data_IF_580593876678
#
_entry.id   IF_580593876678
#
_cell.length_a   1.000
_cell.length_b   1.000
_cell.length_c   1.000
_cell.angle_alpha   90.00
_cell.angle_beta   90.00
_cell.angle_gamma   90.00
#
_symmetry.space_group_name_H-M   'P 1'
#
loop_
_entity.id
_entity.type
_entity.pdbx_description
1 polymer ?
#
# COMPACT_ATOMS: atom_id res chain seq x y z
N UNK A 1 -19.50 -5.59 -1.48
CA UNK A 1 -18.77 -5.16 -0.44
C UNK A 1 -17.95 -3.98 -0.95
N UNK A 2 -17.81 -3.06 0.16
CA UNK A 2 -17.32 -1.75 -0.34
C UNK A 2 -15.53 -2.59 -0.06
N UNK A 3 -14.56 -2.53 -1.50
CA UNK A 3 -13.73 -2.63 -2.13
C UNK A 3 -12.81 -1.75 -1.04
N UNK A 4 -11.56 -2.34 -0.03
CA UNK A 4 -10.61 -1.15 0.66
C UNK A 4 -9.55 -0.88 -0.53
N UNK A 5 -9.25 0.14 -0.39
CA UNK A 5 -8.58 0.77 -1.48
C UNK A 5 -7.02 0.69 -0.85
N UNK A 6 -6.13 0.48 -0.71
CA UNK A 6 -4.86 0.15 -0.86
C UNK A 6 -3.83 1.04 -1.54
N UNK A 7 -3.77 2.48 -1.61
CA UNK A 7 -3.21 3.73 -2.35
C UNK A 7 -1.62 3.72 -1.85
N UNK A 8 -0.71 3.38 -2.88
CA UNK A 8 0.31 3.30 -2.26
C UNK A 8 0.89 5.05 -3.03
N UNK A 9 0.95 6.05 -2.66
CA UNK A 9 2.14 7.69 -2.58
C UNK A 9 3.24 7.61 -3.49
N UNK A 10 4.01 7.61 -4.84
CA UNK A 10 4.97 7.36 -4.99
C UNK A 10 5.88 8.24 -6.09
N UNK A 11 5.18 9.71 -5.63
CA UNK A 11 5.46 10.88 -6.07
C UNK A 11 6.78 11.28 -5.33
N UNK A 12 8.13 11.25 -5.77
CA UNK A 12 9.20 11.66 -5.29
C UNK A 12 9.87 10.40 -4.73
N UNK A 13 9.47 9.24 -4.10
CA UNK A 13 9.91 7.81 -3.84
C UNK A 13 10.89 7.34 -4.44
N UNK A 14 11.87 7.08 -4.13
CA UNK A 14 13.44 6.52 -4.97
C UNK A 14 12.56 5.24 -5.14
N UNK A 15 13.17 4.88 -6.58
CA UNK A 15 12.72 3.37 -7.08
C UNK A 15 12.70 2.26 -6.22
N UNK A 16 14.08 2.19 -5.34
CA UNK A 16 14.04 1.15 -5.02
C UNK A 16 13.23 0.53 -3.04
N UNK A 17 13.04 2.22 -2.87
CA UNK A 17 12.04 1.88 -1.59
C UNK A 17 10.75 1.73 -2.12
N UNK A 18 9.90 2.19 -3.56
CA UNK A 18 8.70 1.58 -3.59
C UNK A 18 8.50 0.42 -4.33
N UNK A 19 9.72 -0.15 -4.62
CA UNK A 19 9.55 -1.45 -5.07
C UNK A 19 9.77 -2.51 -3.92
N UNK A 20 10.49 -2.40 -2.51
CA UNK A 20 10.20 -2.68 -1.27
C UNK A 20 8.92 -2.90 -0.53
N UNK A 21 8.13 -1.57 -0.59
CA UNK A 21 6.98 -1.65 -0.39
C UNK A 21 5.98 -2.34 -1.29
N UNK A 22 5.84 -2.65 -3.02
CA UNK A 22 5.46 -3.07 -3.63
C UNK A 22 5.49 -4.90 -3.27
N UNK A 23 6.74 -5.48 -3.06
CA UNK A 23 7.46 -6.49 -2.75
C UNK A 23 6.65 -6.84 -1.52
N UNK A 24 6.57 -6.31 -0.85
CA UNK A 24 5.80 -6.78 0.92
C UNK A 24 4.27 -6.82 0.51
N UNK A 25 3.55 -5.97 -0.69
CA UNK A 25 1.73 -6.01 -1.28
C UNK A 25 1.79 -7.54 -1.63
N UNK A 26 2.99 -7.90 -2.70
CA UNK A 26 2.70 -8.77 -3.54
C UNK A 26 2.81 -9.71 -2.32
N UNK A 27 4.08 -9.92 -1.72
CA UNK A 27 4.37 -11.39 -0.52
C UNK A 27 2.94 -11.48 0.36
N UNK A 28 2.20 -10.89 0.90
CA UNK A 28 1.20 -10.40 1.65
C UNK A 28 -0.43 -10.95 1.33
N UNK A 29 -0.64 -9.94 -0.56
CA UNK A 29 -1.91 -10.17 -0.96
C UNK A 29 -2.05 -10.47 -2.50
N UNK A 30 -0.50 -10.97 -2.94
CA UNK A 30 -0.94 -11.48 -4.26
C UNK A 30 -1.17 -10.55 -5.51
N UNK A 31 -0.97 -9.63 -5.27
CA UNK A 31 -1.70 -8.70 -5.89
C UNK A 31 -0.77 -7.86 -5.97
N UNK A 32 -0.76 -7.18 -7.14
CA UNK A 32 -0.08 -5.97 -8.28
C UNK A 32 -0.81 -4.38 -8.33
N UNK A 33 -0.01 -3.36 -8.58
CA UNK A 33 -0.82 -2.23 -9.28
C UNK A 33 -2.27 -2.31 -10.46
N UNK A 34 -3.31 -1.85 -9.77
CA UNK A 34 -4.39 -1.98 -11.09
C UNK A 34 -5.05 -3.60 -10.55
N UNK A 35 -4.85 -4.36 -9.63
CA UNK A 35 -5.12 -5.53 -9.09
C UNK A 35 -6.16 -5.23 -7.81
N UNK A 36 -7.08 -5.99 -7.72
CA UNK A 36 -7.55 -6.95 -6.92
C UNK A 36 -7.40 -8.07 -6.01
N UNK A 37 -7.67 -8.46 -4.80
CA UNK A 37 -7.24 -9.32 -4.41
C UNK A 37 -8.61 -10.19 -4.65
N UNK A 38 -7.96 -12.19 -4.44
CA UNK A 38 -8.88 -13.26 -4.95
C UNK A 38 -10.44 -13.04 -4.37
N UNK A 39 -10.48 -12.34 -2.94
CA UNK A 39 -11.90 -12.68 -2.06
C UNK A 39 -12.30 -11.26 -2.71
N UNK A 40 -11.75 -10.50 -3.18
CA UNK A 40 -12.59 -8.79 -4.14
C UNK A 40 -12.32 -7.96 -3.09
N UNK A 41 -12.01 -8.13 -1.75
CA UNK A 41 -11.81 -7.27 -0.47
C UNK A 41 -10.78 -6.00 -0.50
N UNK A 42 -9.65 -6.23 -1.13
CA UNK A 42 -8.45 -5.28 -1.40
C UNK A 42 -8.05 -4.92 -3.06
N UNK A 43 -8.16 -3.53 -2.97
CA UNK A 43 -7.29 -3.01 -4.63
C UNK A 43 -5.96 -2.83 -4.41
N UNK A 44 -4.99 -3.03 -5.29
CA UNK A 44 -4.14 -1.83 -4.80
C UNK A 44 -3.97 -1.03 -6.03
N UNK A 45 -3.45 0.66 -5.77
CA UNK A 45 -3.55 1.74 -6.57
C UNK A 45 -2.32 2.46 -6.45
N UNK A 46 -1.70 3.03 -7.25
CA UNK A 46 -0.32 3.88 -7.67
C UNK A 46 -1.21 5.01 -7.71
N UNK A 47 -0.40 6.14 -6.66
CA UNK A 47 -1.41 7.48 -6.92
C UNK A 47 0.00 8.51 -6.86
N UNK A 48 -0.08 9.43 -8.51
CA UNK A 48 0.40 10.70 -8.65
C UNK A 48 -0.05 11.45 -7.87
N UNK A 49 0.91 12.22 -7.18
CA UNK A 49 0.37 13.53 -6.24
C UNK A 49 1.12 14.02 -5.28
N UNK A 50 1.09 15.31 -4.92
CA UNK A 50 1.44 16.28 -3.95
C UNK A 50 1.63 15.21 -2.41
N UNK A 51 2.80 14.38 -2.37
CA UNK A 51 2.87 13.89 -0.93
C UNK A 51 3.94 14.93 -0.17
N UNK A 52 3.71 15.32 0.84
CA UNK A 52 4.69 16.20 1.33
C UNK A 52 6.08 15.40 1.74
N UNK A 53 7.12 16.02 1.59
CA UNK A 53 8.46 15.04 1.74
C UNK A 53 8.69 14.35 2.97
N UNK A 54 7.80 14.99 4.13
CA UNK A 54 7.92 15.32 5.79
C UNK A 54 7.23 13.22 6.09
N UNK A 55 6.09 12.89 4.72
CA UNK A 55 4.90 12.12 5.18
C UNK A 55 5.27 11.05 4.03
N UNK A 56 6.44 11.28 3.17
CA UNK A 56 6.81 10.05 2.97
C UNK A 56 7.48 8.63 3.14
N UNK A 57 7.46 7.69 3.04
CA UNK A 57 6.45 6.97 2.27
C UNK A 57 5.29 7.18 2.46
N UNK A 58 4.04 7.51 2.08
CA UNK A 58 2.55 7.66 2.69
C UNK A 58 2.08 6.34 1.53
N UNK A 59 1.13 5.92 2.86
CA UNK A 59 0.18 4.77 1.98
C UNK A 59 -1.45 5.11 2.55
N UNK A 60 -2.26 4.44 1.88
CA UNK A 60 -3.85 4.80 2.96
C UNK A 60 -4.20 3.49 2.62
N UNK A 61 -4.91 3.13 3.34
CA UNK A 61 -5.49 1.98 3.45
C UNK A 61 -6.84 2.16 4.23
N UNK A 62 -8.08 1.97 2.84
CA UNK A 62 -9.35 2.28 3.52
C UNK A 62 -9.77 3.87 3.75
N UNK A 63 -8.72 4.80 3.05
CA UNK A 63 -8.78 6.18 3.48
C UNK A 63 -8.26 6.80 5.02
N UNK A 64 -7.43 5.75 5.64
CA UNK A 64 -6.77 6.25 6.38
C UNK A 64 -5.14 6.29 6.10
N UNK A 65 -4.47 7.34 6.47
CA UNK A 65 -3.07 7.63 6.31
C UNK A 65 -2.59 6.93 7.38
N UNK A 66 -1.27 6.55 6.24
CA UNK A 66 0.44 5.96 6.77
C UNK A 66 1.00 6.67 6.80
N UNK A 67 1.73 8.16 7.27
CA UNK A 67 2.99 8.32 7.06
C UNK A 67 4.45 7.49 7.09
N UNK A 68 5.67 7.98 6.54
CA UNK A 68 6.62 7.31 7.21
C UNK A 68 6.68 5.88 6.52
N UNK A 69 5.60 5.27 5.87
CA UNK A 69 5.49 3.51 5.90
C UNK A 69 6.80 2.91 5.51
N UNK A 70 7.14 2.27 6.15
CA UNK A 70 8.05 1.04 6.22
C UNK A 70 8.08 -0.52 5.43
N UNK A 71 8.49 -0.82 4.60
CA UNK A 71 7.96 -2.10 4.79
C UNK A 71 7.68 -3.58 5.78
N UNK A 72 8.08 -3.10 7.01
CA UNK A 72 8.16 -3.96 7.89
C UNK A 72 6.43 -3.65 8.74
N UNK A 73 6.34 -2.32 8.85
CA UNK A 73 5.32 -1.83 9.42
C UNK A 73 4.21 -2.60 8.17
N UNK A 74 4.32 -2.06 7.14
CA UNK A 74 3.25 -2.29 5.89
C UNK A 74 2.95 -3.94 5.84
N UNK A 75 3.56 -4.61 6.13
CA UNK A 75 3.58 -5.84 6.44
C UNK A 75 2.94 -6.63 7.60
N UNK A 76 3.15 -5.91 8.75
CA UNK A 76 2.50 -5.71 9.92
C UNK A 76 0.77 -5.64 9.88
N UNK A 77 0.50 -4.55 9.19
CA UNK A 77 -0.58 -3.72 8.68
C UNK A 77 -1.47 -4.35 7.82
N UNK A 78 -0.83 -5.55 6.91
CA UNK A 78 -1.56 -6.25 6.20
C UNK A 78 -1.89 -7.77 6.49
N UNK A 79 -1.15 -8.05 7.59
CA UNK A 79 -1.15 -9.40 8.02
C UNK A 79 -2.23 -9.32 9.20
N UNK A 80 -2.32 -8.08 10.02
CA UNK A 80 -3.54 -7.95 10.69
C UNK A 80 -4.85 -7.98 10.03
N UNK A 81 -5.16 -7.56 8.82
CA UNK A 81 -6.34 -7.25 8.33
C UNK A 81 -6.55 -8.54 7.77
N UNK A 82 -5.94 -9.47 6.83
CA UNK A 82 -5.80 -10.59 5.73
C UNK A 82 -6.17 -11.90 7.24
N UNK A 83 -5.88 -12.16 8.55
CA UNK A 83 -6.71 -12.53 9.70
C UNK A 83 -7.92 -12.25 9.96
N UNK A 84 -9.09 -11.75 9.50
CA UNK A 84 -10.26 -11.16 9.94
C UNK A 84 -11.29 -12.23 8.71
#
# INVERSE_FOLDING_TARGET
MPVTRLELHIEGLPVTEREALLDVVWNELKISPGMVTADGTTELTLVQGETRPEDRPLVHIGGVAYPQMTPERLGALLRRRGSR
#
